data_IF_456683571072
#
_entry.id   IF_456683571072
#
_cell.length_a   1.000
_cell.length_b   1.000
_cell.length_c   1.000
_cell.angle_alpha   90.00
_cell.angle_beta   90.00
_cell.angle_gamma   90.00
#
_symmetry.space_group_name_H-M   'P 1'
#
loop_
_entity.id
_entity.type
_entity.pdbx_description
1 polymer ?
#
# COMPACT_ATOMS: atom_id res chain seq x y z
N UNK A 1 8.24 1.21 27.85
CA UNK A 1 6.84 1.18 26.67
C UNK A 1 7.43 -0.22 26.09
N UNK A 2 6.36 -0.77 25.94
CA UNK A 2 6.77 -1.56 24.75
C UNK A 2 5.41 -1.57 23.86
N UNK A 3 5.70 -1.24 22.18
CA UNK A 3 4.80 -0.85 20.96
C UNK A 3 5.33 -1.95 20.39
N UNK A 4 3.87 -2.24 20.14
CA UNK A 4 3.93 -4.13 19.39
C UNK A 4 2.99 -3.18 17.77
N UNK A 5 3.80 -3.47 16.66
CA UNK A 5 3.12 -3.15 15.53
C UNK A 5 3.02 -4.54 14.43
N UNK A 6 1.59 -4.43 14.03
CA UNK A 6 1.79 -6.08 13.05
C UNK A 6 0.96 -5.33 11.84
N UNK A 7 1.74 -5.68 10.85
CA UNK A 7 1.00 -5.66 9.48
C UNK A 7 0.62 -6.95 8.39
N UNK A 8 0.05 -6.64 7.35
CA UNK A 8 -0.50 -7.91 6.61
C UNK A 8 -1.24 -7.12 5.68
N UNK A 9 -1.08 -7.85 4.31
CA UNK A 9 -1.32 -7.55 3.20
C UNK A 9 -1.55 -8.56 2.25
N UNK A 10 -3.08 -8.51 1.42
CA UNK A 10 -3.13 -9.51 0.32
C UNK A 10 -3.23 -8.41 -0.95
N UNK A 11 -2.43 -9.13 -2.06
CA UNK A 11 -2.63 -8.63 -3.21
C UNK A 11 -3.26 -9.49 -4.10
N UNK A 12 -4.56 -9.14 -5.12
CA UNK A 12 -5.49 -9.84 -5.85
C UNK A 12 -4.78 -9.43 -7.40
N UNK A 13 -4.33 -10.37 -8.31
CA UNK A 13 -4.17 -10.04 -9.49
C UNK A 13 -5.58 -10.78 -10.34
N UNK A 14 -6.53 -9.15 -11.18
CA UNK A 14 -7.49 -9.50 -11.63
C UNK A 14 -7.25 -10.03 -12.83
N UNK A 15 -6.23 -9.29 -13.31
CA UNK A 15 -5.42 -8.94 -15.14
C UNK A 15 -4.36 -8.84 -14.41
N UNK A 16 -3.46 -8.91 -15.84
CA UNK A 16 -2.26 -8.68 -16.10
C UNK A 16 -1.96 -7.24 -15.45
N UNK A 17 -2.75 -5.98 -15.66
CA UNK A 17 -2.71 -4.72 -15.57
C UNK A 17 -3.67 -4.58 -14.26
N UNK A 18 -4.10 -5.36 -13.92
CA UNK A 18 -5.05 -4.87 -12.25
C UNK A 18 -5.04 -5.33 -11.66
N UNK A 19 -5.06 -5.18 -10.09
CA UNK A 19 -4.39 -5.93 -9.12
C UNK A 19 -5.55 -5.07 -8.26
N UNK A 20 -6.22 -6.14 -7.15
CA UNK A 20 -7.01 -5.42 -5.96
C UNK A 20 -5.66 -5.28 -4.69
N UNK A 21 -5.57 -4.91 -3.92
CA UNK A 21 -4.75 -5.12 -2.69
C UNK A 21 -5.56 -4.35 -1.70
N UNK A 22 -5.24 -5.09 -0.40
CA UNK A 22 -5.92 -5.01 0.85
C UNK A 22 -4.68 -5.07 1.94
N UNK A 23 -4.58 -3.97 3.09
CA UNK A 23 -3.29 -4.25 3.54
C UNK A 23 -4.34 -3.61 5.46
N UNK A 24 -4.03 -4.40 6.14
CA UNK A 24 -4.34 -4.48 7.33
C UNK A 24 -3.24 -4.05 8.56
N UNK A 25 -3.21 -2.85 9.47
CA UNK A 25 -2.16 -2.71 10.10
C UNK A 25 -2.76 -2.56 11.53
N UNK A 26 -2.39 -3.27 12.62
CA UNK A 26 -2.60 -3.10 13.84
C UNK A 26 -1.53 -2.97 14.75
N UNK A 27 -1.20 -1.68 15.53
CA UNK A 27 -0.58 -1.39 16.73
C UNK A 27 -1.10 -1.61 17.97
N UNK A 28 -0.37 -1.93 19.07
CA UNK A 28 -0.61 -2.30 20.15
C UNK A 28 0.26 -0.86 21.43
N UNK A 29 -0.52 -0.12 21.38
CA UNK A 29 0.31 1.16 22.12
C UNK A 29 -0.30 0.91 24.15
N UNK A 30 1.05 0.93 24.64
CA UNK A 30 0.63 0.74 26.15
C UNK A 30 1.11 1.75 27.11
N UNK A 31 0.31 2.65 27.14
CA UNK A 31 0.59 3.93 27.91
C UNK A 31 0.07 3.95 29.12
N UNK A 32 1.82 4.50 30.30
CA UNK A 32 0.84 4.09 31.54
C UNK A 32 1.16 5.45 32.19
N UNK A 33 -0.10 6.03 32.32
CA UNK A 33 -0.86 7.37 32.97
C UNK A 33 -0.25 7.35 34.48
N UNK A 34 0.38 8.93 34.53
CA UNK A 34 0.74 8.91 36.18
C UNK A 34 -0.13 8.71 37.27
N UNK A 35 -1.37 8.35 36.99
CA UNK A 35 -2.30 7.88 37.85
C UNK A 35 -2.85 6.32 38.22
N UNK A 36 -1.67 5.29 37.57
CA UNK A 36 -1.70 4.13 38.00
C UNK A 36 -2.65 3.49 37.29
N UNK A 37 -3.44 3.41 36.29
CA UNK A 37 -4.48 2.93 35.70
C UNK A 37 -3.28 2.85 33.86
N UNK A 38 -3.39 1.59 33.33
CA UNK A 38 -3.03 0.71 32.06
C UNK A 38 -4.46 1.14 31.33
N UNK A 39 -4.01 2.64 30.19
CA UNK A 39 -4.40 2.40 29.10
C UNK A 39 -3.56 1.49 28.21
N UNK A 40 -4.68 0.37 27.41
CA UNK A 40 -4.06 0.05 26.52
C UNK A 40 -5.10 0.20 25.09
N UNK A 41 -4.38 1.26 24.21
CA UNK A 41 -4.99 1.80 23.14
C UNK A 41 -4.51 0.77 21.91
N UNK A 42 -5.61 -0.14 21.18
CA UNK A 42 -5.12 -1.30 20.10
C UNK A 42 -5.76 -0.09 18.60
N UNK A 43 -5.30 0.25 17.82
CA UNK A 43 -5.18 1.19 16.65
C UNK A 43 -5.22 -0.03 15.80
N UNK A 44 -5.91 0.06 15.16
CA UNK A 44 -6.35 -1.20 13.81
C UNK A 44 -6.53 0.08 12.63
N UNK A 45 -6.16 -0.54 11.54
CA UNK A 45 -6.44 0.47 10.33
C UNK A 45 -6.45 -0.89 8.96
N UNK A 46 -7.55 -0.54 8.21
CA UNK A 46 -7.82 -1.38 7.07
C UNK A 46 -7.71 -0.88 5.84
N UNK A 47 -6.52 -0.95 4.84
CA UNK A 47 -6.96 -0.14 3.50
C UNK A 47 -6.86 -1.11 2.24
N UNK A 48 -8.70 -0.78 1.83
CA UNK A 48 -8.70 -1.81 0.60
C UNK A 48 -8.26 -0.91 -0.32
N UNK A 49 -7.71 -0.89 -1.72
CA UNK A 49 -7.34 -0.09 -2.42
C UNK A 49 -7.10 -1.20 -4.09
N UNK A 50 -7.02 -0.82 -4.57
CA UNK A 50 -6.51 -0.74 -6.44
C UNK A 50 -5.29 -0.35 -6.83
N UNK A 51 -4.79 -1.28 -8.04
CA UNK A 51 -3.69 -0.57 -8.30
C UNK A 51 -3.81 -0.83 -10.36
N UNK A 52 -3.57 0.00 -11.27
CA UNK A 52 -3.60 -0.17 -12.37
C UNK A 52 -2.59 -0.42 -13.05
N UNK A 53 -2.13 -0.95 -14.30
CA UNK A 53 -0.76 -0.96 -14.70
C UNK A 53 -0.81 -0.23 -16.43
N UNK A 54 -1.23 0.67 -16.86
CA UNK A 54 -1.04 1.08 -18.30
C UNK A 54 0.49 0.81 -18.70
N UNK A 55 0.24 0.03 -20.07
CA UNK A 55 1.29 -0.78 -20.83
C UNK A 55 1.48 0.27 -21.99
N UNK A 56 2.30 0.83 -22.31
CA UNK A 56 2.40 1.40 -23.56
C UNK A 56 3.65 0.84 -24.95
N UNK A 57 3.13 0.96 -25.79
CA UNK A 57 3.95 0.00 -27.08
C UNK A 57 5.36 0.43 -26.77
N UNK A 58 5.85 1.27 -26.16
CA UNK A 58 7.19 1.52 -26.19
C UNK A 58 8.08 1.87 -24.65
N UNK A 59 7.52 0.31 -24.23
CA UNK A 59 7.46 -0.23 -22.85
C UNK A 59 7.72 0.88 -21.51
N UNK A 60 7.03 1.90 -22.26
CA UNK A 60 7.08 2.90 -20.61
C UNK A 60 5.27 2.23 -20.04
N UNK A 61 5.60 2.18 -18.58
CA UNK A 61 4.49 1.34 -18.10
C UNK A 61 4.52 2.88 -17.19
N UNK A 62 3.20 2.97 -16.55
CA UNK A 62 1.89 4.22 -15.76
C UNK A 62 1.49 3.29 -14.65
N UNK A 63 1.79 3.38 -13.70
CA UNK A 63 0.95 2.60 -12.46
C UNK A 63 0.20 3.53 -11.47
N UNK A 64 -1.01 3.41 -11.42
CA UNK A 64 -2.10 4.27 -11.00
C UNK A 64 -2.54 3.61 -10.17
N UNK A 65 -2.44 3.98 -8.48
CA UNK A 65 -3.44 3.19 -7.36
C UNK A 65 -3.97 4.30 -6.82
N UNK A 66 -5.15 3.66 -5.93
CA UNK A 66 -5.72 4.24 -4.97
C UNK A 66 -6.31 3.39 -3.46
N UNK A 67 -6.27 3.68 -2.42
CA UNK A 67 -6.49 3.09 -1.03
C UNK A 67 -6.99 4.06 -0.15
N UNK A 68 -8.07 3.47 0.79
CA UNK A 68 -9.22 4.02 1.60
C UNK A 68 -8.42 2.99 2.73
N UNK A 69 -7.42 4.01 3.73
CA UNK A 69 -7.72 4.10 4.95
C UNK A 69 -8.82 4.21 5.85
N UNK A 70 -9.04 3.06 6.63
CA UNK A 70 -9.97 2.65 7.27
C UNK A 70 -9.91 2.45 8.95
N UNK A 71 -9.88 3.08 9.48
CA UNK A 71 -9.90 3.22 11.57
C UNK A 71 -10.84 2.08 11.48
N UNK A 72 -10.63 1.30 12.25
CA UNK A 72 -11.31 0.28 12.78
C UNK A 72 -11.23 0.59 14.29
N UNK A 73 -10.56 1.48 15.47
CA UNK A 73 -10.89 1.88 16.34
C UNK A 73 -10.66 3.25 16.78
N UNK A 74 -11.56 3.67 18.35
CA UNK A 74 -11.75 4.95 18.31
C UNK A 74 -10.74 6.06 18.21
N UNK A 75 -9.15 5.34 18.09
CA UNK A 75 -7.94 6.27 17.98
C UNK A 75 -7.57 6.57 16.63
N UNK A 76 -8.28 5.72 15.89
CA UNK A 76 -7.72 5.47 14.29
C UNK A 76 -8.59 6.71 13.39
N UNK A 77 -8.14 7.00 12.44
CA UNK A 77 -8.55 8.41 11.53
C UNK A 77 -9.90 7.58 10.89
N UNK A 78 -11.00 7.97 10.88
CA UNK A 78 -12.93 7.57 10.71
C UNK A 78 -12.30 7.08 8.95
N UNK A 79 -11.77 7.84 8.39
CA UNK A 79 -11.12 7.48 6.36
C UNK A 79 -10.19 8.45 5.95
N UNK A 80 -9.42 7.84 5.22
CA UNK A 80 -8.41 8.52 4.61
C UNK A 80 -8.11 8.04 2.83
N UNK A 81 -7.85 8.85 2.29
CA UNK A 81 -7.60 8.18 0.79
C UNK A 81 -6.02 8.63 0.68
N UNK A 82 -5.09 7.44 -0.19
CA UNK A 82 -3.93 7.37 -0.66
C UNK A 82 -3.80 7.48 -2.29
N UNK A 83 -3.30 7.90 -2.32
CA UNK A 83 -2.98 7.88 -3.90
C UNK A 83 -1.63 7.79 -4.65
N UNK A 84 -1.55 6.90 -5.36
CA UNK A 84 -0.22 6.07 -5.58
C UNK A 84 -0.06 6.40 -7.20
N UNK A 85 0.97 7.18 -7.84
CA UNK A 85 1.57 7.40 -8.98
C UNK A 85 2.54 7.17 -9.51
N UNK A 86 2.69 6.03 -10.25
CA UNK A 86 4.56 5.32 -10.61
C UNK A 86 4.87 5.57 -12.41
N UNK A 87 5.58 5.76 -12.51
CA UNK A 87 5.81 5.86 -14.27
C UNK A 87 7.62 5.25 -13.89
N UNK A 88 7.48 4.01 -14.99
CA UNK A 88 8.65 3.55 -15.05
C UNK A 88 8.89 3.39 -16.59
N UNK A 89 10.12 4.32 -17.12
CA UNK A 89 10.31 4.51 -18.38
C UNK A 89 11.30 4.16 -18.47
N UNK A 90 11.80 3.16 -19.88
CA UNK A 90 13.03 2.73 -20.15
C UNK A 90 13.80 3.64 -20.79
N UNK A 91 14.98 4.12 -19.80
CA UNK A 91 16.29 4.89 -20.18
C UNK A 91 16.90 4.68 -21.55
N UNK A 92 16.88 3.57 -21.69
CA UNK A 92 18.13 2.84 -22.68
C UNK A 92 16.87 2.68 -23.98
N UNK A 93 16.97 2.52 -25.44
CA UNK A 93 16.71 2.15 -26.38
C UNK A 93 17.35 0.74 -26.48
N UNK A 94 16.57 -0.35 -26.28
CA UNK A 94 17.77 -1.41 -26.51
C UNK A 94 17.46 -1.48 -28.13
N UNK A 95 18.52 -0.96 -28.93
CA UNK A 95 18.80 -1.65 -30.17
C UNK A 95 19.19 -2.97 -30.32
N UNK A 96 18.19 -3.29 -30.76
CA UNK A 96 17.96 -4.94 -31.25
C UNK A 96 19.18 -4.93 -32.62
N UNK A 97 20.16 -5.13 -32.24
CA UNK A 97 21.16 -4.90 -33.75
C UNK A 97 20.61 -6.08 -34.50
N UNK A 98 20.49 -6.08 -35.32
CA UNK A 98 20.37 -7.27 -36.62
C UNK A 98 21.23 -8.10 -36.52
N UNK A 99 21.72 -9.05 -35.72
CA UNK A 99 22.89 -9.63 -36.52
C UNK A 99 22.69 -11.08 -36.90
N UNK A 100 22.36 -10.58 -38.28
CA UNK A 100 22.48 -11.51 -39.67
C UNK A 100 23.94 -11.53 -40.11
N UNK A 101 24.47 -12.58 -39.51
CA UNK A 101 25.67 -12.87 -40.91
C UNK A 101 26.21 -14.60 -39.90
#
# INVERSE_FOLDING_TARGET
>A
MWNYNLGGSAIYAISRNFNLMFEAVAFWEEDVNRATRVERTVTALLSPGARYAFNRPNNLQIVVGAALPIGLTQDSPDWGLFFYLSFEHPFLRMHSGNGKN
#
